data_IF_740565837359
#
_entry.id   IF_740565837359
#
_cell.length_a   1.000
_cell.length_b   1.000
_cell.length_c   1.000
_cell.angle_alpha   90.00
_cell.angle_beta   90.00
_cell.angle_gamma   90.00
#
_symmetry.space_group_name_H-M   'P 1'
#
loop_
_entity.id
_entity.type
_entity.pdbx_description
1 polymer ?
#
# COMPACT_ATOMS: atom_id res chain seq x y z
N UNK A 1 -25.11 44.85 -3.68
CA UNK A 1 -24.39 44.30 -4.40
C UNK A 1 -25.25 42.89 -5.05
N UNK A 2 -25.88 43.57 -6.26
CA UNK A 2 -26.10 42.17 -7.14
C UNK A 2 -25.48 41.28 -7.64
N UNK A 3 -25.90 40.32 -7.22
CA UNK A 3 -24.99 39.00 -7.74
C UNK A 3 -25.41 38.27 -9.62
N UNK A 4 -23.99 38.48 -9.47
CA UNK A 4 -23.78 38.66 -10.74
C UNK A 4 -24.42 37.13 -11.59
N UNK A 5 -25.52 36.88 -12.58
CA UNK A 5 -26.12 35.59 -13.01
C UNK A 5 -25.35 34.99 -13.61
N UNK A 6 -24.56 33.53 -13.45
CA UNK A 6 -24.13 33.17 -14.43
C UNK A 6 -25.31 32.30 -15.53
N UNK A 7 -24.90 32.28 -16.72
CA UNK A 7 -25.82 31.58 -17.62
C UNK A 7 -25.56 29.65 -17.29
N UNK A 8 -26.83 29.56 -17.30
CA UNK A 8 -26.41 27.78 -17.08
C UNK A 8 -25.95 27.13 -18.73
N UNK A 9 -24.53 25.83 -18.06
CA UNK A 9 -24.17 25.08 -19.02
C UNK A 9 -25.11 23.94 -19.10
N UNK A 10 -25.96 23.72 -19.15
CA UNK A 10 -27.11 22.33 -19.24
C UNK A 10 -26.14 20.89 -20.26
N UNK A 11 -25.29 21.50 -21.42
CA UNK A 11 -24.73 20.38 -21.94
C UNK A 11 -23.18 19.69 -21.33
N UNK A 12 -22.48 20.71 -20.66
CA UNK A 12 -21.29 20.40 -20.07
C UNK A 12 -21.96 19.86 -18.71
N UNK A 13 -23.47 19.81 -18.25
CA UNK A 13 -23.58 18.57 -16.98
C UNK A 13 -24.16 16.73 -17.36
N UNK A 14 -24.68 17.34 -18.65
CA UNK A 14 -25.06 16.75 -19.59
C UNK A 14 -23.86 15.11 -19.98
N UNK A 15 -23.19 15.76 -20.45
CA UNK A 15 -21.99 15.54 -20.59
C UNK A 15 -20.92 14.58 -19.20
N UNK A 16 -21.15 15.24 -18.32
CA UNK A 16 -20.49 15.17 -17.02
C UNK A 16 -21.39 13.33 -17.10
N UNK A 17 -22.37 13.73 -16.47
CA UNK A 17 -22.99 12.73 -16.37
C UNK A 17 -23.15 11.41 -17.25
N UNK A 18 -23.39 11.53 -18.58
CA UNK A 18 -22.67 10.46 -19.51
C UNK A 18 -21.57 10.05 -19.48
N UNK A 19 -20.36 10.56 -19.03
CA UNK A 19 -18.81 10.30 -19.08
C UNK A 19 -18.94 9.15 -18.06
N UNK A 20 -19.12 9.74 -16.80
CA UNK A 20 -19.66 9.40 -15.46
C UNK A 20 -20.27 8.15 -15.47
N UNK A 21 -21.65 7.95 -16.48
CA UNK A 21 -22.31 6.84 -17.12
C UNK A 21 -21.50 5.24 -17.39
N UNK A 22 -20.55 6.09 -18.56
CA UNK A 22 -19.88 4.98 -19.53
C UNK A 22 -18.64 4.75 -18.26
N UNK A 23 -17.66 5.78 -17.70
CA UNK A 23 -16.54 5.29 -16.91
C UNK A 23 -17.61 3.98 -15.84
N UNK A 24 -18.55 3.93 -15.44
CA UNK A 24 -18.77 3.04 -14.66
C UNK A 24 -19.43 1.54 -15.45
N UNK A 25 -19.94 1.84 -16.16
CA UNK A 25 -20.27 0.76 -16.77
C UNK A 25 -19.39 0.21 -17.45
N UNK A 26 -18.70 0.62 -18.85
CA UNK A 26 -17.59 0.37 -19.73
C UNK A 26 -16.02 0.02 -18.58
N UNK A 27 -16.21 -0.16 -17.35
CA UNK A 27 -14.94 -0.12 -16.70
C UNK A 27 -14.31 -1.22 -16.95
N UNK A 28 -13.37 -1.23 -17.53
CA UNK A 28 -12.06 -2.17 -17.58
C UNK A 28 -11.87 -2.87 -16.51
N UNK A 29 -11.89 -4.10 -16.82
CA UNK A 29 -11.83 -5.65 -15.74
C UNK A 29 -10.33 -5.45 -14.94
N UNK A 30 -9.56 -6.39 -14.01
CA UNK A 30 -8.40 -6.10 -13.59
C UNK A 30 -7.31 -7.20 -14.60
N UNK A 31 -8.31 -8.44 -14.92
CA UNK A 31 -7.76 -9.05 -16.14
C UNK A 31 -7.40 -8.38 -17.26
N UNK A 32 -8.02 -7.46 -17.86
CA UNK A 32 -7.48 -6.46 -18.90
C UNK A 32 -6.20 -5.04 -18.56
N UNK A 33 -6.61 -4.86 -17.66
CA UNK A 33 -5.32 -3.31 -17.12
C UNK A 33 -4.45 -4.10 -16.21
N UNK A 34 -4.51 -5.30 -15.77
CA UNK A 34 -3.45 -5.81 -15.39
C UNK A 34 -2.60 -7.25 -15.93
N UNK A 35 -3.25 -7.48 -17.13
CA UNK A 35 -2.55 -8.35 -18.10
C UNK A 35 -1.25 -7.76 -18.25
N UNK A 36 -0.45 -9.21 -18.73
CA UNK A 36 1.20 -8.83 -19.06
C UNK A 36 1.70 -9.78 -20.52
N UNK A 37 2.20 -9.07 -20.95
CA UNK A 37 2.74 -10.10 -22.01
C UNK A 37 4.42 -10.57 -21.75
N UNK A 38 4.33 -11.82 -21.23
CA UNK A 38 6.08 -12.45 -20.26
C UNK A 38 7.51 -11.69 -21.91
N UNK A 39 6.73 -10.99 -22.84
CA UNK A 39 8.11 -10.36 -23.08
C UNK A 39 7.99 -8.87 -23.02
N UNK A 40 7.45 -8.17 -21.60
CA UNK A 40 7.08 -7.63 -20.45
C UNK A 40 6.41 -5.84 -21.13
N UNK A 41 5.43 -6.74 -21.46
CA UNK A 41 4.40 -5.25 -22.34
C UNK A 41 2.67 -5.29 -21.26
N UNK A 42 2.64 -4.01 -21.15
CA UNK A 42 1.11 -4.21 -20.89
C UNK A 42 0.08 -3.88 -21.95
N UNK A 43 -0.40 -4.86 -22.51
CA UNK A 43 -1.29 -4.72 -23.98
C UNK A 43 -2.37 -3.70 -23.74
N UNK A 44 -3.11 -3.64 -22.54
CA UNK A 44 -4.14 -3.16 -22.03
C UNK A 44 -3.63 -1.48 -22.55
N UNK A 45 -2.11 -1.35 -22.29
CA UNK A 45 -1.43 0.41 -22.24
C UNK A 45 -0.84 0.81 -23.37
N UNK A 46 -0.14 -0.27 -23.56
CA UNK A 46 1.62 -0.49 -24.49
C UNK A 46 2.62 0.10 -23.63
N UNK A 47 1.94 0.22 -22.31
CA UNK A 47 3.38 0.47 -21.53
C UNK A 47 4.05 -0.77 -20.89
N UNK A 48 5.61 -0.83 -21.32
CA UNK A 48 6.40 -1.54 -20.35
C UNK A 48 6.90 -1.32 -19.11
N UNK A 49 6.99 -2.52 -18.40
CA UNK A 49 7.24 -2.97 -17.73
C UNK A 49 8.76 -2.03 -17.03
N UNK A 50 9.12 -2.12 -15.48
CA UNK A 50 10.50 -1.47 -15.32
C UNK A 50 11.21 -2.42 -15.33
N UNK A 51 12.25 -2.65 -15.66
CA UNK A 51 13.32 -3.73 -15.75
C UNK A 51 14.07 -4.44 -14.62
N UNK A 52 13.60 -3.76 -13.36
CA UNK A 52 14.09 -4.38 -12.23
C UNK A 52 13.03 -5.46 -11.50
N UNK A 53 12.04 -5.41 -12.66
CA UNK A 53 10.51 -6.03 -12.07
C UNK A 53 10.95 -7.44 -13.29
N UNK A 54 11.29 -7.40 -14.40
CA UNK A 54 10.99 -8.32 -15.18
C UNK A 54 11.63 -9.35 -14.96
N UNK A 55 12.41 -9.92 -13.67
CA UNK A 55 12.45 -11.16 -13.55
C UNK A 55 12.12 -11.72 -12.02
N UNK A 56 11.29 -11.00 -11.61
CA UNK A 56 10.27 -11.48 -10.10
C UNK A 56 8.93 -11.69 -11.13
N UNK A 57 8.39 -10.67 -12.40
CA UNK A 57 7.50 -11.28 -13.48
C UNK A 57 7.41 -12.66 -13.84
N UNK A 58 8.81 -13.02 -14.25
CA UNK A 58 8.96 -14.69 -14.88
C UNK A 58 9.12 -15.57 -14.00
N UNK A 59 9.14 -15.07 -12.75
CA UNK A 59 9.39 -16.37 -11.80
C UNK A 59 8.72 -16.65 -10.52
N UNK A 60 7.92 -15.12 -10.04
CA UNK A 60 6.99 -14.95 -8.85
C UNK A 60 5.05 -15.52 -9.83
N UNK A 61 4.89 -15.31 -8.51
CA UNK A 61 3.18 -15.49 -8.87
C UNK A 61 2.45 -14.53 -8.47
N UNK A 62 1.26 -14.17 -8.62
CA UNK A 62 0.47 -13.51 -8.04
C UNK A 62 -0.36 -13.48 -6.98
N UNK A 63 -1.13 -12.94 -6.30
CA UNK A 63 -1.68 -13.27 -5.22
C UNK A 63 -2.58 -14.05 -5.77
N UNK A 64 -3.61 -13.47 -6.31
CA UNK A 64 -4.90 -14.69 -6.46
C UNK A 64 -4.67 -16.14 -7.26
N UNK A 65 -3.68 -15.89 -8.12
CA UNK A 65 -2.43 -17.13 -8.62
C UNK A 65 -2.73 -18.39 -7.91
N UNK A 66 -2.07 -17.93 -6.81
CA UNK A 66 -2.21 -19.25 -5.65
C UNK A 66 -3.08 -19.77 -4.87
N UNK A 67 -3.80 -18.18 -4.73
CA UNK A 67 -5.19 -18.38 -3.86
C UNK A 67 -6.32 -19.09 -4.66
N UNK A 68 -6.96 -19.14 -6.48
CA UNK A 68 -7.47 -19.49 -7.14
C UNK A 68 -7.15 -21.56 -6.92
N UNK A 69 -6.29 -22.19 -6.40
CA UNK A 69 -6.01 -23.28 -6.51
C UNK A 69 -6.10 -23.59 -5.04
N UNK A 70 -6.67 -23.27 -4.03
CA UNK A 70 -6.81 -23.10 -2.70
C UNK A 70 -8.64 -23.26 -2.70
N UNK A 71 -9.17 -24.11 -1.65
CA UNK A 71 -10.39 -24.22 -0.37
C UNK A 71 -10.78 -22.08 -0.14
N UNK A 72 -11.79 -21.98 -1.49
CA UNK A 72 -12.36 -20.64 -0.47
C UNK A 72 -11.11 -19.59 -0.67
N UNK A 73 -10.41 -19.50 -1.68
CA UNK A 73 -9.27 -18.89 -2.06
C UNK A 73 -8.69 -18.66 -0.81
N UNK A 74 -8.51 -19.65 0.25
CA UNK A 74 -7.23 -19.71 1.21
C UNK A 74 -7.31 -18.73 1.85
N UNK A 75 -8.84 -18.33 2.55
CA UNK A 75 -8.94 -17.74 3.52
C UNK A 75 -8.59 -18.07 5.13
N UNK A 76 -8.16 -17.34 6.06
CA UNK A 76 -7.07 -17.47 7.24
C UNK A 76 -5.78 -18.32 6.70
N UNK A 77 -5.18 -18.03 5.91
CA UNK A 77 -4.31 -18.79 5.27
C UNK A 77 -3.15 -17.07 4.78
N UNK A 78 -1.82 -17.99 5.82
CA UNK A 78 -0.73 -16.58 6.07
C UNK A 78 -0.20 -16.61 4.41
N UNK A 79 -0.14 -14.95 3.44
CA UNK A 79 0.51 -14.87 2.37
C UNK A 79 1.99 -13.72 2.68
N UNK A 80 2.75 -13.95 2.19
CA UNK A 80 4.35 -13.36 2.33
C UNK A 80 4.82 -12.51 0.90
N UNK A 81 5.52 -12.19 0.92
CA UNK A 81 6.64 -11.52 -0.47
C UNK A 81 7.80 -11.54 -0.13
N UNK A 82 8.06 -11.87 -1.53
CA UNK A 82 9.60 -12.23 -1.91
C UNK A 82 9.86 -11.09 -1.18
N UNK A 83 9.74 -9.86 -1.88
CA UNK A 83 10.38 -8.55 -1.68
C UNK A 83 11.07 -8.04 0.26
N UNK A 84 9.68 -8.78 0.70
CA UNK A 84 9.87 -8.67 2.36
C UNK A 84 10.62 -9.78 2.74
N UNK A 85 11.01 -10.92 2.64
CA UNK A 85 11.91 -11.95 2.82
C UNK A 85 13.48 -11.37 2.58
N UNK A 86 13.51 -11.02 1.65
CA UNK A 86 14.79 -10.28 1.74
C UNK A 86 15.25 -9.03 2.22
N UNK A 87 14.53 -8.14 2.85
CA UNK A 87 14.40 -6.67 3.03
C UNK A 87 14.52 -6.86 4.83
N UNK A 88 13.15 -8.38 5.29
CA UNK A 88 13.34 -8.00 6.90
C UNK A 88 13.75 -9.53 7.06
N UNK A 89 14.56 -9.48 8.14
CA UNK A 89 14.55 -10.75 8.92
C UNK A 89 13.14 -10.72 10.06
N UNK A 90 12.13 -9.89 10.29
CA UNK A 90 11.05 -10.10 11.19
C UNK A 90 9.89 -10.50 9.95
N UNK A 91 8.93 -11.29 10.94
CA UNK A 91 7.73 -11.58 10.13
C UNK A 91 6.69 -10.80 9.62
N UNK A 92 6.63 -10.78 7.74
CA UNK A 92 5.95 -9.95 7.38
C UNK A 92 5.05 -10.80 6.41
N UNK A 93 3.61 -10.79 7.39
CA UNK A 93 2.60 -11.42 6.17
C UNK A 93 1.55 -11.27 6.62
N UNK A 94 0.51 -10.67 5.65
CA UNK A 94 -0.99 -10.56 5.58
C UNK A 94 -1.92 -11.91 5.61
N UNK A 95 -2.64 -12.13 6.87
CA UNK A 95 -3.69 -13.01 7.23
C UNK A 95 -4.75 -12.37 6.57
N UNK A 96 -5.33 -13.80 5.04
CA UNK A 96 -6.43 -13.70 4.42
C UNK A 96 -7.90 -13.19 4.74
N UNK A 97 -8.71 -12.38 5.61
CA UNK A 97 -9.88 -12.32 5.68
C UNK A 97 -11.10 -12.30 4.17
N UNK A 98 -10.86 -11.75 3.55
CA UNK A 98 -11.42 -11.99 2.56
C UNK A 98 -10.97 -11.74 1.39
N UNK A 99 -11.52 -12.41 -0.32
CA UNK A 99 -11.23 -12.53 -1.28
C UNK A 99 -12.22 -12.20 -2.51
N UNK A 100 -11.71 -11.09 -3.15
CA UNK A 100 -13.09 -11.11 -4.57
C UNK A 100 -12.31 -11.06 -5.48
N UNK A 101 -12.54 -12.06 -6.48
CA UNK A 101 -12.12 -12.41 -7.52
C UNK A 101 -12.60 -11.76 -8.52
N UNK A 102 -11.75 -11.74 -9.86
CA UNK A 102 -12.22 -11.19 -11.16
C UNK A 102 -12.88 -12.49 -11.79
N UNK A 103 -13.41 -12.54 -11.63
CA UNK A 103 -14.99 -13.79 -12.69
C UNK A 103 -14.46 -13.67 -13.76
N UNK A 104 -14.12 -12.55 -14.90
CA UNK A 104 -13.74 -12.62 -16.45
C UNK A 104 -12.86 -12.58 -16.39
N UNK A 105 -11.66 -12.98 -15.37
CA UNK A 105 -10.70 -13.73 -15.94
C UNK A 105 -10.91 -15.28 -15.89
N UNK A 106 -10.29 -16.20 -16.93
CA UNK A 106 -10.11 -17.19 -17.33
C UNK A 106 -9.32 -18.42 -16.19
N UNK A 107 -9.00 -18.07 -15.43
CA UNK A 107 -7.90 -18.64 -14.97
C UNK A 107 -8.12 -18.09 -12.94
N UNK A 108 -9.24 -16.97 -12.75
CA UNK A 108 -9.47 -16.40 -11.80
C UNK A 108 -7.85 -16.45 -11.11
N UNK A 109 -7.12 -15.09 -11.84
CA UNK A 109 -5.82 -15.00 -11.38
C UNK A 109 -5.57 -13.64 -10.99
N UNK A 110 -6.54 -13.16 -11.24
CA UNK A 110 -6.76 -11.62 -10.43
C UNK A 110 -7.83 -11.02 -9.62
N UNK A 111 -8.41 -9.74 -9.04
CA UNK A 111 -9.27 -9.52 -8.33
C UNK A 111 -8.53 -8.49 -6.92
N UNK A 112 -9.13 -8.95 -6.18
CA UNK A 112 -8.86 -7.69 -4.86
C UNK A 112 -9.01 -8.88 -3.32
N UNK A 113 -7.87 -8.51 -2.35
CA UNK A 113 -7.76 -9.81 -1.13
C UNK A 113 -7.82 -8.26 -0.25
N UNK A 114 -8.46 -8.68 1.00
CA UNK A 114 -8.16 -8.19 2.42
C UNK A 114 -7.81 -9.03 3.15
N UNK A 115 -7.12 -8.64 4.43
CA UNK A 115 -6.53 -8.87 5.71
C UNK A 115 -6.17 -8.05 6.72
N UNK A 116 -5.61 -8.74 7.81
CA UNK A 116 -4.83 -7.93 8.88
C UNK A 116 -3.42 -8.40 8.36
N UNK A 117 -2.83 -7.19 8.77
CA UNK A 117 -1.21 -7.17 8.30
C UNK A 117 -0.42 -7.41 9.62
N UNK A 118 0.83 -8.08 9.41
CA UNK A 118 1.77 -8.09 10.42
C UNK A 118 2.77 -8.01 9.46
N UNK A 119 3.40 -6.54 10.09
CA UNK A 119 4.38 -5.81 9.85
C UNK A 119 5.66 -5.72 10.48
N UNK A 120 7.30 -6.32 10.53
CA UNK A 120 8.08 -6.93 11.66
C UNK A 120 7.63 -7.32 12.82
N UNK A 121 6.33 -8.04 12.63
CA UNK A 121 6.31 -8.90 13.85
C UNK A 121 4.70 -8.02 14.76
N UNK A 122 4.41 -7.23 14.28
CA UNK A 122 3.65 -6.09 14.72
C UNK A 122 2.39 -6.23 14.14
N UNK A 123 1.04 -6.55 14.46
CA UNK A 123 -0.12 -6.93 14.03
C UNK A 123 -1.08 -5.62 14.07
N UNK A 124 -1.65 -5.46 12.84
CA UNK A 124 -2.68 -4.26 12.94
C UNK A 124 -3.99 -4.84 13.60
N UNK A 125 -4.92 -3.91 14.15
CA UNK A 125 -5.71 -4.74 14.60
C UNK A 125 -6.73 -4.59 13.66
N UNK A 126 -7.37 -4.49 12.77
CA UNK A 126 -8.25 -4.80 11.92
C UNK A 126 -7.69 -4.54 10.71
N UNK A 127 -8.51 -5.97 10.14
CA UNK A 127 -8.53 -6.01 7.74
C UNK A 127 -8.76 -4.77 7.25
N UNK A 128 -7.85 -4.56 6.07
CA UNK A 128 -7.49 -3.79 5.23
C UNK A 128 -7.73 -3.98 3.97
N UNK A 129 -7.85 -3.77 2.91
CA UNK A 129 -7.44 -4.18 1.50
C UNK A 129 -5.47 -3.62 1.46
N UNK A 130 -5.38 -5.37 0.60
CA UNK A 130 -4.22 -5.45 0.75
C UNK A 130 -3.90 -4.59 -1.15
N UNK A 131 -2.47 -4.38 -1.32
CA UNK A 131 -1.94 -3.27 -1.94
C UNK A 131 -0.94 -4.65 -2.83
N UNK A 132 -0.76 -3.88 -4.07
CA UNK A 132 0.00 -4.74 -4.70
C UNK A 132 -0.18 -6.29 -5.28
N UNK A 133 -1.65 -6.64 -5.11
CA UNK A 133 -2.59 -7.83 -5.29
C UNK A 133 -1.54 -8.55 -6.70
N UNK A 134 -1.68 -7.39 -7.73
CA UNK A 134 -1.49 -7.99 -9.26
C UNK A 134 0.59 -8.13 -9.49
N UNK A 135 0.97 -7.94 -8.42
CA UNK A 135 2.77 -7.81 -8.38
C UNK A 135 3.11 -9.39 -8.64
N UNK A 136 4.06 -9.73 -9.16
CA UNK A 136 4.70 -10.77 -9.24
C UNK A 136 5.84 -11.33 -7.72
N UNK A 137 5.21 -11.60 -7.16
CA UNK A 137 6.18 -11.62 -5.51
C UNK A 137 5.56 -11.79 -4.19
N UNK A 138 4.50 -12.34 -4.41
CA UNK A 138 3.71 -13.38 -3.21
C UNK A 138 4.05 -14.56 -3.33
N UNK A 139 4.04 -15.07 -2.32
CA UNK A 139 4.78 -16.29 -1.97
C UNK A 139 2.98 -16.74 -0.49
N UNK A 140 3.01 -18.19 -0.80
CA UNK A 140 2.30 -18.82 0.11
C UNK A 140 3.00 -19.33 1.20
N UNK A 141 2.66 -18.97 2.41
CA UNK A 141 3.49 -19.90 3.51
C UNK A 141 2.72 -21.23 3.97
N UNK A 142 3.22 -22.55 3.85
CA UNK A 142 2.80 -23.65 4.09
C UNK A 142 2.33 -23.54 5.65
N UNK A 143 1.40 -24.79 5.53
CA UNK A 143 0.31 -25.35 6.95
C UNK A 143 1.25 -25.29 8.02
N UNK A 144 2.46 -26.34 7.48
CA UNK A 144 3.50 -26.68 8.63
C UNK A 144 4.38 -25.90 8.91
N UNK A 145 5.07 -24.44 8.41
CA UNK A 145 5.81 -23.73 8.28
C UNK A 145 5.46 -22.09 9.08
N UNK A 146 3.73 -22.59 8.63
CA UNK A 146 2.88 -21.14 9.81
C UNK A 146 3.48 -20.95 11.04
N UNK A 147 3.91 -22.11 11.89
CA UNK A 147 4.15 -21.19 13.67
C UNK A 147 5.19 -20.60 13.28
N UNK A 148 5.91 -21.43 13.00
CA UNK A 148 7.76 -21.35 12.50
C UNK A 148 8.39 -20.12 12.40
N UNK A 149 7.21 -20.06 11.14
CA UNK A 149 7.25 -18.28 10.61
C UNK A 149 6.53 -17.22 11.12
N UNK A 150 5.90 -17.51 12.03
CA UNK A 150 5.00 -16.69 12.87
C UNK A 150 5.75 -16.29 13.98
N UNK A 151 6.57 -17.15 14.53
CA UNK A 151 7.78 -17.08 15.70
C UNK A 151 8.79 -15.96 16.01
N UNK A 152 8.01 -15.01 16.81
CA UNK A 152 9.04 -14.11 16.74
C UNK A 152 9.45 -13.50 18.28
N UNK A 153 10.47 -13.18 18.49
CA UNK A 153 10.97 -12.33 20.21
C UNK A 153 10.76 -11.06 19.47
N UNK A 154 9.93 -9.94 20.20
CA UNK A 154 10.32 -8.32 19.69
C UNK A 154 11.78 -8.47 20.46
N UNK A 155 12.28 -7.63 19.91
CA UNK A 155 13.79 -6.77 20.62
C UNK A 155 13.16 -5.42 21.38
N UNK A 156 14.00 -5.19 22.42
CA UNK A 156 13.43 -4.19 22.99
C UNK A 156 13.53 -2.74 21.75
N UNK A 157 12.63 -2.04 22.09
CA UNK A 157 12.16 -0.94 21.27
C UNK A 157 12.96 0.50 22.27
N UNK A 158 14.70 0.45 21.35
CA UNK A 158 15.20 1.91 22.06
C UNK A 158 14.22 2.74 21.73
N UNK A 159 13.59 3.59 22.37
CA UNK A 159 13.05 4.81 22.52
C UNK A 159 14.13 5.91 22.04
N UNK A 160 14.02 6.53 20.90
CA UNK A 160 15.09 7.75 20.51
C UNK A 160 15.01 8.67 21.49
N UNK A 161 15.91 9.01 21.85
CA UNK A 161 16.19 10.22 22.84
C UNK A 161 15.90 11.25 22.55
N UNK A 162 15.63 12.10 23.23
CA UNK A 162 15.25 13.96 22.70
C UNK A 162 16.39 14.36 21.86
N UNK A 163 16.18 14.67 20.24
CA UNK A 163 17.24 15.51 19.96
C UNK A 163 17.59 17.27 20.01
N UNK A 164 19.10 17.39 19.62
CA UNK A 164 18.74 18.81 20.24
C UNK A 164 18.34 19.74 18.80
N UNK A 165 17.99 20.84 19.11
CA UNK A 165 17.69 21.80 18.01
C UNK A 165 18.74 22.51 17.03
N UNK A 166 18.30 22.34 15.65
CA UNK A 166 19.67 22.97 15.06
C UNK A 166 19.90 24.05 15.67
N UNK A 167 21.76 24.53 15.33
CA UNK A 167 21.83 25.90 15.88
C UNK A 167 21.39 26.88 16.06
N UNK A 168 20.99 27.46 14.98
CA UNK A 168 20.26 28.71 14.45
C UNK A 168 18.76 28.86 15.60
N UNK A 169 17.85 27.57 15.59
CA UNK A 169 16.50 27.74 16.07
C UNK A 169 16.92 27.62 17.65
N UNK A 170 18.00 26.97 18.10
CA UNK A 170 18.20 26.62 19.81
C UNK A 170 18.71 28.37 20.14
N UNK A 171 19.36 29.22 18.99
CA UNK A 171 20.13 30.39 19.96
C UNK A 171 18.39 31.00 19.81
N UNK A 172 17.96 31.44 18.93
CA UNK A 172 16.71 31.71 19.22
C UNK A 172 16.13 31.64 19.70
N UNK A 173 15.72 30.05 20.44
CA UNK A 173 14.73 29.65 21.59
C UNK A 173 15.37 30.11 22.85
N UNK A 174 16.67 30.07 22.77
CA UNK A 174 17.62 31.02 24.34
C UNK A 174 16.98 32.28 24.62
N UNK A 175 17.32 33.28 23.15
CA UNK A 175 17.37 34.23 23.62
C UNK A 175 15.91 34.70 23.57
N UNK A 176 14.53 34.07 23.35
CA UNK A 176 13.62 34.62 23.80
C UNK A 176 13.42 34.06 25.38
N UNK A 177 13.62 32.86 25.82
CA UNK A 177 13.89 32.67 27.22
C UNK A 177 14.56 33.95 28.41
N UNK A 178 15.27 34.68 27.73
CA UNK A 178 15.85 35.73 28.67
C UNK A 178 15.19 36.97 28.26
N UNK A 179 14.87 37.17 27.15
CA UNK A 179 13.85 37.72 26.58
C UNK A 179 12.71 38.47 28.02
N UNK A 180 11.97 37.52 28.28
CA UNK A 180 10.89 37.21 29.02
C UNK A 180 11.38 36.58 30.08
N UNK A 181 12.53 36.87 30.71
CA UNK A 181 12.85 37.08 32.17
C UNK A 181 13.45 35.79 32.71
N UNK A 182 13.11 34.42 31.86
CA UNK A 182 12.83 33.32 32.04
C UNK A 182 14.62 32.87 32.51
N UNK A 183 15.67 32.55 33.85
CA UNK A 183 16.49 32.03 33.72
C UNK A 183 17.17 30.67 33.54
N UNK A 184 15.83 29.79 33.20
CA UNK A 184 16.25 28.33 33.04
C UNK A 184 17.21 28.11 31.97
N UNK A 185 18.23 27.34 32.68
CA UNK A 185 19.27 26.65 31.80
C UNK A 185 19.05 24.80 31.39
N UNK A 186 18.43 25.01 31.03
CA UNK A 186 17.66 24.04 30.40
C UNK A 186 17.90 24.32 28.88
N UNK A 187 18.75 23.07 27.91
CA UNK A 187 18.79 22.76 26.71
C UNK A 187 17.78 22.53 25.89
N UNK A 188 17.02 23.08 25.15
CA UNK A 188 16.00 22.92 24.56
C UNK A 188 16.37 22.09 23.47
N UNK A 189 15.25 20.64 23.48
CA UNK A 189 15.22 19.48 22.82
C UNK A 189 14.20 19.38 21.99
N UNK A 190 14.02 18.97 20.88
CA UNK A 190 13.24 17.95 20.01
C UNK A 190 12.74 16.62 20.76
N UNK A 191 11.25 16.26 20.95
CA UNK A 191 10.92 15.32 21.25
C UNK A 191 10.71 14.19 20.29
N UNK A 192 11.72 13.30 19.41
CA UNK A 192 11.35 13.15 18.21
C UNK A 192 10.45 11.56 18.82
N UNK A 193 10.09 11.19 20.38
CA UNK A 193 9.69 9.81 20.66
C UNK A 193 7.71 9.68 20.08
N UNK A 194 7.55 11.25 19.87
CA UNK A 194 6.17 11.06 19.33
C UNK A 194 5.98 10.79 17.77
N UNK A 195 6.96 10.63 16.81
CA UNK A 195 6.84 10.93 15.18
C UNK A 195 7.70 9.41 15.34
N UNK A 196 6.68 8.20 14.73
CA UNK A 196 7.30 6.78 14.30
C UNK A 196 7.57 7.16 12.33
N UNK A 197 8.79 6.99 12.66
CA UNK A 197 9.25 6.76 11.25
C UNK A 197 8.75 5.41 10.80
N UNK A 198 7.86 5.07 10.12
CA UNK A 198 7.92 3.87 9.42
C UNK A 198 8.81 3.58 7.85
N UNK A 199 9.18 2.46 7.98
CA UNK A 199 9.89 1.95 6.67
C UNK A 199 9.15 2.41 5.21
N UNK A 200 10.08 2.57 4.01
CA UNK A 200 9.42 2.96 3.07
C UNK A 200 8.54 1.76 1.68
N UNK A 201 9.04 0.75 2.56
CA UNK A 201 8.14 -0.35 2.29
C UNK A 201 6.96 -1.07 2.94
N UNK A 202 6.28 -0.07 4.06
CA UNK A 202 5.17 -0.64 4.51
C UNK A 202 3.98 0.05 3.87
N UNK A 203 2.88 -1.07 4.20
CA UNK A 203 2.20 -1.29 3.24
C UNK A 203 1.24 0.12 3.02
N UNK A 204 0.49 0.79 1.78
CA UNK A 204 -0.13 1.82 2.38
C UNK A 204 -1.22 1.05 1.95
N UNK A 205 -2.57 2.10 2.33
CA UNK A 205 -3.95 2.06 2.05
C UNK A 205 -4.21 1.92 0.61
N UNK A 206 -4.51 1.05 0.37
CA UNK A 206 -5.17 0.40 -1.34
C UNK A 206 -6.43 1.20 -1.19
N UNK A 207 -7.04 1.47 -0.23
CA UNK A 207 -8.85 1.82 -0.22
C UNK A 207 -8.51 3.34 -0.97
N UNK A 208 -7.48 4.11 -0.64
CA UNK A 208 -7.31 5.62 -0.78
C UNK A 208 -6.67 5.87 -2.35
N UNK A 209 -6.35 4.64 -2.44
CA UNK A 209 -5.39 4.70 -4.21
C UNK A 209 -6.84 4.57 -5.12
N UNK A 210 -6.41 5.47 -6.10
CA UNK A 210 -6.85 5.64 -7.33
C UNK A 210 -6.63 4.58 -8.27
N UNK A 211 -7.97 4.25 -9.28
CA UNK A 211 -7.92 3.04 -10.47
C UNK A 211 -7.19 3.75 -11.64
N UNK A 212 -6.34 3.26 -12.26
CA UNK A 212 -6.34 3.65 -14.01
C UNK A 212 -7.36 3.69 -14.69
N UNK A 213 -7.52 4.59 -15.88
CA UNK A 213 -8.59 5.07 -16.39
C UNK A 213 -8.46 4.25 -17.18
N UNK A 214 -9.82 3.67 -17.68
CA UNK A 214 -9.84 3.03 -18.74
C UNK A 214 -10.12 2.93 -20.24
N UNK A 215 -8.56 3.98 -20.82
CA UNK A 215 -8.45 4.30 -22.27
C UNK A 215 -7.72 3.16 -22.44
N UNK A 216 -8.41 2.02 -23.43
CA UNK A 216 -7.39 1.29 -23.91
C UNK A 216 -6.27 1.62 -25.45
N UNK A 217 -5.32 1.35 -25.37
CA UNK A 217 -4.19 1.78 -26.42
C UNK A 217 -4.01 0.90 -27.60
#
# INVERSE_FOLDING_TARGET
MARKKVRPRLIAELARRVRALREQLNRPRDSQLYAVDYETTRPFSGRRLPVRAWADVRRESRLLQLLGRLPLFGLGRLVTRKSWLWQHDEPCYWRLTRVRPDYTAQNLDHGKAWGILTFKGKTESEAREIEHVMYHDWRLVPKHEEEAFTAFTPAPEDSLAPVPYPPLLRAMIIAERQKNGDTSTEEPMLNVQRIRMEPWDYPAKQEDKGRAKGTPV
#
